data_IF_283566942118
#
_entry.id   IF_283566942118
#
_cell.length_a   1.000
_cell.length_b   1.000
_cell.length_c   1.000
_cell.angle_alpha   90.00
_cell.angle_beta   90.00
_cell.angle_gamma   90.00
#
_symmetry.space_group_name_H-M   'P 1'
#
loop_
_entity.id
_entity.type
_entity.pdbx_description
1 polymer ?
#
# COMPACT_ATOMS: atom_id res chain seq x y z
N UNK A 1 17.58 -19.41 -21.23
CA UNK A 1 16.32 -19.28 -20.02
C UNK A 1 16.77 -17.77 -19.52
N UNK A 2 15.72 -16.85 -20.24
CA UNK A 2 15.57 -15.86 -19.18
C UNK A 2 15.17 -15.72 -17.59
N UNK A 3 16.29 -15.15 -16.73
CA UNK A 3 15.79 -14.66 -15.82
C UNK A 3 14.72 -14.09 -15.88
N UNK A 4 13.68 -13.81 -15.28
CA UNK A 4 12.73 -12.84 -15.10
C UNK A 4 13.01 -11.82 -14.09
N UNK A 5 13.13 -11.00 -14.17
CA UNK A 5 13.21 -9.64 -12.99
C UNK A 5 12.17 -9.46 -11.81
N UNK A 6 12.70 -10.01 -10.53
CA UNK A 6 12.20 -9.92 -9.19
C UNK A 6 12.17 -8.29 -8.61
N UNK A 7 11.25 -8.12 -7.94
CA UNK A 7 11.74 -6.82 -7.07
C UNK A 7 12.72 -6.62 -6.17
N UNK A 8 13.50 -7.80 -5.62
CA UNK A 8 14.91 -7.19 -5.29
C UNK A 8 15.82 -7.34 -6.07
N UNK A 9 15.87 -7.82 -7.21
CA UNK A 9 17.13 -7.45 -8.28
C UNK A 9 16.36 -5.84 -8.62
N UNK A 10 15.63 -5.21 -8.79
CA UNK A 10 15.37 -3.77 -8.84
C UNK A 10 15.66 -2.84 -7.88
N UNK A 11 15.00 -3.22 -6.59
CA UNK A 11 15.06 -2.19 -5.59
C UNK A 11 16.37 -2.78 -4.40
N UNK A 12 17.56 -3.63 -5.15
CA UNK A 12 18.54 -3.73 -4.28
C UNK A 12 19.38 -2.39 -4.29
N UNK A 13 19.69 -2.03 -4.94
CA UNK A 13 20.53 -0.63 -4.99
C UNK A 13 19.33 0.66 -4.70
N UNK A 14 18.61 0.62 -4.76
CA UNK A 14 17.54 1.48 -3.88
C UNK A 14 17.58 1.33 -2.27
N UNK A 15 17.48 0.50 -2.08
CA UNK A 15 17.30 -0.06 -0.60
C UNK A 15 18.65 0.49 0.32
N UNK A 16 20.01 0.34 -0.63
CA UNK A 16 20.91 1.03 -0.07
C UNK A 16 21.26 2.77 -0.17
N UNK A 17 20.34 3.33 -0.64
CA UNK A 17 20.23 4.62 -0.60
C UNK A 17 20.29 5.28 0.94
N UNK A 18 20.81 6.31 0.93
CA UNK A 18 21.11 7.11 2.32
C UNK A 18 19.38 7.49 2.75
N UNK A 19 18.75 8.26 1.79
CA UNK A 19 17.60 8.61 1.84
C UNK A 19 16.55 7.65 2.45
N UNK A 20 16.28 6.19 1.44
CA UNK A 20 15.60 4.65 1.73
C UNK A 20 16.15 4.45 3.46
N UNK A 21 16.97 4.45 3.58
CA UNK A 21 17.58 3.91 5.20
C UNK A 21 17.07 4.98 6.29
N UNK A 22 17.43 6.44 6.00
CA UNK A 22 17.26 7.04 6.95
C UNK A 22 15.98 7.18 6.76
N UNK A 23 14.51 7.28 5.83
CA UNK A 23 13.21 6.58 6.03
C UNK A 23 12.91 5.73 7.17
N UNK A 24 13.31 4.48 6.76
CA UNK A 24 13.32 3.13 7.80
C UNK A 24 13.35 3.46 9.18
N UNK A 25 14.68 4.31 9.11
CA UNK A 25 15.35 4.31 10.41
C UNK A 25 14.35 5.78 11.12
N UNK A 26 13.48 6.69 10.92
CA UNK A 26 12.80 7.16 11.45
C UNK A 26 11.56 6.94 11.99
N UNK A 27 11.11 5.54 10.99
CA UNK A 27 9.92 5.39 11.16
C UNK A 27 9.74 4.00 12.02
N UNK A 28 11.32 3.23 12.09
CA UNK A 28 11.54 2.42 13.36
C UNK A 28 11.66 3.39 14.79
N UNK A 29 12.16 4.64 14.29
CA UNK A 29 12.51 5.36 16.02
C UNK A 29 11.18 5.83 16.56
N UNK A 30 9.83 6.32 15.37
CA UNK A 30 8.64 6.63 16.00
C UNK A 30 8.00 5.89 16.91
N UNK A 31 8.77 4.35 16.03
CA UNK A 31 8.01 2.82 16.84
C UNK A 31 8.40 3.05 18.17
N UNK A 32 9.48 2.65 18.37
CA UNK A 32 9.84 3.03 19.14
C UNK A 32 9.89 3.92 20.66
N UNK A 33 9.27 4.86 20.15
CA UNK A 33 9.28 6.06 20.98
C UNK A 33 7.58 5.91 21.73
N UNK A 34 6.81 4.82 21.33
CA UNK A 34 5.34 4.73 21.51
C UNK A 34 4.23 5.34 20.49
N UNK A 35 5.06 6.04 19.76
CA UNK A 35 3.90 6.17 18.68
C UNK A 35 3.24 5.59 17.46
N UNK A 36 2.09 5.24 17.26
CA UNK A 36 1.19 4.28 16.68
C UNK A 36 1.63 4.43 15.09
N UNK A 37 1.99 4.05 14.38
CA UNK A 37 2.46 3.86 12.83
C UNK A 37 1.78 2.31 12.00
N UNK A 38 0.73 2.49 11.04
CA UNK A 38 0.24 2.43 10.33
C UNK A 38 0.60 2.08 9.03
N UNK A 39 1.06 0.54 7.93
CA UNK A 39 0.61 -0.50 8.40
C UNK A 39 1.37 -1.08 9.73
N UNK A 40 1.31 -2.35 9.92
CA UNK A 40 2.30 -2.92 10.66
C UNK A 40 3.69 -3.34 9.83
N UNK A 41 5.25 -3.38 10.40
CA UNK A 41 6.49 -3.68 10.06
C UNK A 41 6.25 -4.17 9.01
N UNK A 42 5.71 -5.58 9.09
CA UNK A 42 5.67 -7.00 8.20
C UNK A 42 4.79 -6.48 7.19
N UNK A 43 3.78 -5.61 7.13
CA UNK A 43 2.93 -5.41 6.28
C UNK A 43 3.42 -3.98 5.40
N UNK A 44 4.11 -3.20 5.27
CA UNK A 44 4.32 -2.51 4.71
C UNK A 44 4.77 -2.41 3.55
N UNK A 45 5.54 -3.66 2.83
CA UNK A 45 6.38 -4.16 1.56
C UNK A 45 4.91 -4.82 1.30
N UNK A 46 4.07 -5.87 1.58
CA UNK A 46 3.20 -6.67 0.95
C UNK A 46 2.52 -6.41 -0.19
N UNK A 47 2.35 -5.05 -0.91
CA UNK A 47 2.06 -4.86 -2.47
C UNK A 47 3.17 -5.50 -3.09
N UNK A 48 5.04 -5.81 -2.65
CA UNK A 48 5.53 -6.16 -3.39
C UNK A 48 5.77 -7.67 -3.38
N UNK A 49 5.34 -8.43 -2.00
CA UNK A 49 5.49 -9.36 -1.69
C UNK A 49 4.33 -10.66 -2.43
N UNK A 50 3.18 -9.53 -2.64
CA UNK A 50 1.87 -10.74 -3.21
C UNK A 50 2.05 -10.87 -4.53
N UNK A 51 2.63 -10.02 -5.30
CA UNK A 51 3.01 -9.25 -6.69
C UNK A 51 4.47 -8.98 -7.05
N UNK A 52 5.06 -10.42 -7.90
CA UNK A 52 6.30 -10.15 -8.13
C UNK A 52 6.31 -9.55 -9.96
N UNK A 53 7.74 -8.86 -9.80
CA UNK A 53 7.77 -7.78 -11.17
C UNK A 53 7.23 -8.15 -12.59
N UNK A 54 7.39 -9.46 -12.85
CA UNK A 54 7.01 -9.70 -13.98
C UNK A 54 5.40 -10.20 -13.87
N UNK A 55 4.83 -10.74 -12.88
CA UNK A 55 3.45 -10.64 -12.59
C UNK A 55 2.07 -9.25 -12.28
N UNK A 56 3.14 -8.18 -13.04
CA UNK A 56 2.06 -6.77 -12.46
C UNK A 56 1.63 -6.76 -14.17
N UNK A 57 0.55 -6.42 -14.10
CA UNK A 57 -0.18 -6.26 -15.14
C UNK A 57 -1.22 -4.32 -14.98
N UNK A 58 -1.63 -4.16 -13.99
CA UNK A 58 -2.22 -3.06 -13.58
C UNK A 58 -1.72 -2.52 -12.03
N UNK A 59 -1.70 -1.11 -12.01
CA UNK A 59 -1.09 -0.43 -10.89
C UNK A 59 -1.97 0.68 -10.46
N UNK A 60 -2.39 0.35 -9.36
CA UNK A 60 -3.75 1.35 -8.62
C UNK A 60 -2.79 2.27 -7.26
N UNK A 61 -2.41 3.07 -7.75
CA UNK A 61 -1.82 4.17 -6.67
C UNK A 61 -2.51 4.88 -5.87
N UNK A 62 -2.63 4.47 -4.63
CA UNK A 62 -3.21 5.34 -3.37
C UNK A 62 -1.90 6.31 -2.88
N UNK A 63 -2.47 7.04 -2.09
CA UNK A 63 -1.83 8.32 -1.33
C UNK A 63 -1.38 8.07 -0.03
N UNK A 64 -1.78 7.84 0.63
CA UNK A 64 -1.46 7.08 2.68
C UNK A 64 -2.15 5.74 2.92
N UNK A 65 -1.45 5.21 3.69
CA UNK A 65 -1.76 4.12 4.25
C UNK A 65 -3.05 4.44 5.19
N UNK A 66 -3.87 3.51 5.38
CA UNK A 66 -5.11 3.91 5.81
C UNK A 66 -5.13 4.19 7.94
N UNK A 67 -5.27 5.25 8.61
CA UNK A 67 -4.80 5.21 9.62
C UNK A 67 -5.98 4.74 10.62
N UNK A 68 -6.64 4.03 10.55
CA UNK A 68 -7.45 3.76 11.97
C UNK A 68 -6.58 2.18 12.35
N UNK A 69 -6.83 1.50 13.20
CA UNK A 69 -6.60 -0.21 13.79
C UNK A 69 -6.80 -0.71 13.14
N UNK A 70 -5.67 -1.96 12.50
CA UNK A 70 -6.60 -2.82 12.25
C UNK A 70 -6.97 -2.76 10.17
N UNK A 71 -6.91 -1.39 10.10
CA UNK A 71 -7.32 -1.20 8.66
C UNK A 71 -5.98 -1.42 7.39
N UNK A 72 -4.77 -0.73 7.35
CA UNK A 72 -4.04 -0.81 6.57
C UNK A 72 -3.12 -2.35 6.78
N UNK A 73 -2.71 -2.77 5.60
CA UNK A 73 -2.20 -3.90 5.67
C UNK A 73 -1.23 -3.95 4.23
N UNK A 74 -0.61 -2.56 3.86
CA UNK A 74 0.45 -2.55 2.73
C UNK A 74 -0.45 -3.27 1.44
N UNK A 75 -1.48 -2.92 1.12
CA UNK A 75 -2.52 -2.54 -0.24
C UNK A 75 -3.36 -1.30 -0.08
N UNK A 76 -2.86 -0.98 -1.43
CA UNK A 76 -3.99 0.40 -1.68
C UNK A 76 -5.57 0.12 -1.82
N UNK A 77 -6.23 1.12 -1.73
CA UNK A 77 -7.68 0.72 -1.07
C UNK A 77 -8.15 -0.40 -0.22
N UNK A 78 -7.27 -1.27 0.07
CA UNK A 78 -7.52 -2.57 0.49
C UNK A 78 -7.52 -2.69 2.40
N UNK A 79 -8.67 -2.96 2.72
CA UNK A 79 -8.80 -3.51 4.11
C UNK A 79 -8.72 -4.21 4.72
N UNK A 80 -8.20 -4.59 6.10
CA UNK A 80 -8.52 -6.31 6.78
C UNK A 80 -9.91 -6.76 6.56
N UNK A 81 -10.32 -7.93 6.54
CA UNK A 81 -11.46 -8.49 7.03
C UNK A 81 -12.17 -8.03 7.95
N UNK A 82 -13.29 -8.04 8.29
CA UNK A 82 -14.49 -7.23 9.14
C UNK A 82 -13.76 -5.41 9.30
N UNK A 83 -13.68 -5.33 8.81
CA UNK A 83 -12.83 -3.30 8.28
C UNK A 83 -14.24 -3.26 7.74
N UNK A 84 -15.00 -2.16 7.82
CA UNK A 84 -15.96 -1.74 7.11
C UNK A 84 -15.13 -1.05 5.88
N UNK A 85 -15.54 -1.62 4.60
CA UNK A 85 -15.26 -0.62 3.21
C UNK A 85 -15.32 1.17 3.30
N UNK A 86 -13.84 1.73 3.32
CA UNK A 86 -13.70 2.87 3.28
C UNK A 86 -14.41 3.75 1.99
N UNK A 87 -14.95 5.08 2.39
CA UNK A 87 -15.79 5.74 1.10
C UNK A 87 -15.08 5.61 -0.39
N UNK A 88 -13.49 5.51 -0.74
CA UNK A 88 -13.08 5.55 -1.77
C UNK A 88 -13.35 4.33 -2.41
N UNK A 89 -13.35 3.49 -1.52
CA UNK A 89 -13.83 2.08 -2.10
C UNK A 89 -14.95 1.78 -2.38
N UNK A 90 -15.93 1.87 -1.84
CA UNK A 90 -17.16 2.30 -1.67
C UNK A 90 -17.91 2.41 -3.32
N UNK A 91 -16.78 3.57 -3.67
CA UNK A 91 -17.32 4.38 -4.77
C UNK A 91 -16.72 3.55 -5.78
N UNK A 92 -15.08 2.91 -6.13
CA UNK A 92 -14.84 1.96 -6.75
C UNK A 92 -15.63 1.08 -7.40
N UNK A 93 -16.43 0.47 -5.91
CA UNK A 93 -17.22 -0.35 -6.09
C UNK A 93 -18.32 -0.37 -6.78
N UNK A 94 -19.11 0.89 -6.84
CA UNK A 94 -20.44 1.63 -7.52
C UNK A 94 -19.67 1.78 -8.93
N UNK A 95 -18.66 2.49 -9.07
CA UNK A 95 -18.29 2.66 -10.96
C UNK A 95 -18.24 1.04 -11.29
N UNK A 96 -17.41 0.17 -10.79
CA UNK A 96 -17.16 -1.49 -11.32
C UNK A 96 -18.51 -1.83 -11.76
N UNK A 97 -19.95 -1.86 -10.73
CA UNK A 97 -21.18 -2.57 -10.86
C UNK A 97 -22.00 -1.53 -11.89
N UNK A 98 -21.42 -0.32 -12.29
CA UNK A 98 -21.61 0.01 -13.63
C UNK A 98 -21.14 0.36 -14.61
N UNK A 99 -19.89 -0.24 -14.52
CA UNK A 99 -19.16 -0.24 -15.91
C UNK A 99 -19.15 -1.71 -16.75
N UNK A 100 -18.88 -2.56 -15.52
CA UNK A 100 -19.07 -4.17 -15.64
C UNK A 100 -20.01 -4.86 -15.17
N UNK A 101 -20.84 -5.36 -16.98
CA UNK A 101 -21.79 -6.21 -16.74
C UNK A 101 -21.65 -7.83 -16.13
N UNK A 102 -22.28 -7.99 -14.88
CA UNK A 102 -22.15 -9.18 -14.47
C UNK A 102 -21.39 -8.70 -12.99
N UNK A 103 -20.68 -8.11 -12.60
CA UNK A 103 -19.84 -7.25 -12.02
C UNK A 103 -20.70 -7.39 -10.81
N UNK A 104 -20.36 -8.66 -9.49
CA UNK A 104 -20.85 -8.33 -8.13
C UNK A 104 -19.57 -8.24 -6.93
N UNK A 105 -20.77 -7.40 -6.26
CA UNK A 105 -19.65 -7.22 -5.26
C UNK A 105 -19.20 -7.79 -4.35
N UNK A 106 -17.95 -8.04 -3.43
CA UNK A 106 -17.49 -8.77 -2.78
C UNK A 106 -17.41 -8.70 -1.76
N UNK A 107 -17.93 -9.86 -0.96
CA UNK A 107 -18.40 -9.99 0.70
C UNK A 107 -17.41 -9.15 1.87
N UNK A 108 -15.78 -9.54 1.28
CA UNK A 108 -14.54 -8.75 1.60
C UNK A 108 -13.90 -8.10 1.01
N UNK A 109 -13.20 -7.20 1.31
CA UNK A 109 -12.32 -5.97 1.07
C UNK A 109 -11.00 -6.37 0.82
N UNK A 110 -10.57 -7.74 0.71
CA UNK A 110 -8.86 -7.73 0.28
C UNK A 110 -8.50 -8.11 -1.28
N UNK A 111 -7.92 -7.38 -1.88
CA UNK A 111 -6.88 -7.80 -3.03
C UNK A 111 -5.95 -8.38 -2.87
N UNK A 112 -6.19 -9.62 -3.02
CA UNK A 112 -5.22 -10.89 -3.08
C UNK A 112 -4.75 -11.03 -4.59
N UNK A 113 -3.60 -10.41 -4.62
CA UNK A 113 -2.58 -11.16 -6.05
C UNK A 113 -3.08 -12.22 -6.00
N UNK A 114 -3.35 -13.12 -7.52
CA UNK A 114 -3.15 -13.98 -7.45
C UNK A 114 -4.51 -14.53 -8.16
N UNK A 115 -5.43 -13.76 -8.04
CA UNK A 115 -6.94 -13.69 -8.77
C UNK A 115 -6.72 -13.79 -10.24
N UNK A 116 -6.86 -14.81 -10.85
CA UNK A 116 -6.21 -14.24 -12.38
C UNK A 116 -6.88 -12.28 -12.89
N UNK A 117 -5.87 -12.17 -13.19
CA UNK A 117 -6.18 -10.78 -13.85
C UNK A 117 -6.38 -9.66 -13.34
N UNK A 118 -5.94 -9.49 -11.12
CA UNK A 118 -6.04 -8.60 -10.77
C UNK A 118 -4.62 -8.57 -9.75
N UNK A 119 -3.65 -7.39 -10.13
CA UNK A 119 -2.52 -7.09 -9.33
C UNK A 119 -2.47 -5.68 -9.27
N UNK A 120 -2.55 -5.40 -8.31
CA UNK A 120 -2.36 -3.71 -7.73
C UNK A 120 -0.97 -3.69 -6.56
N UNK A 121 -0.37 -2.88 -7.23
CA UNK A 121 1.17 -2.97 -5.87
C UNK A 121 1.38 -1.12 -5.91
N UNK A 122 1.39 -0.84 -4.27
CA UNK A 122 1.14 0.50 -4.02
C UNK A 122 2.99 0.38 -3.40
N UNK A 123 3.73 1.88 -3.61
CA UNK A 123 4.17 2.03 -2.77
C UNK A 123 4.22 3.62 -2.60
N UNK A 124 3.11 4.26 -1.49
CA UNK A 124 3.42 4.85 -0.85
C UNK A 124 4.38 5.43 0.26
N UNK A 125 4.73 6.35 0.33
CA UNK A 125 5.87 7.01 0.67
C UNK A 125 5.94 8.15 1.39
N UNK A 126 4.55 8.88 1.73
CA UNK A 126 4.22 9.68 2.50
C UNK A 126 3.32 9.58 4.20
N UNK A 127 3.98 9.92 4.93
CA UNK A 127 3.61 9.97 6.50
C UNK A 127 2.78 8.33 6.83
N UNK A 128 3.73 8.77 8.02
CA UNK A 128 3.19 7.84 9.02
C UNK A 128 2.32 8.17 9.91
N UNK A 129 0.82 8.77 9.38
CA UNK A 129 -0.40 9.69 9.80
C UNK A 129 -0.74 8.91 11.13
N UNK A 130 -0.84 9.85 12.35
CA UNK A 130 -1.08 9.76 13.44
C UNK A 130 -2.73 9.60 13.58
N UNK A 131 -2.95 9.16 14.74
CA UNK A 131 -4.73 8.76 14.58
C UNK A 131 -4.94 9.92 14.75
N UNK A 132 -6.05 11.00 14.53
CA UNK A 132 -6.79 12.17 14.56
C UNK A 132 -6.37 13.31 13.85
N UNK A 133 -4.98 13.46 13.71
CA UNK A 133 -4.59 14.31 12.75
C UNK A 133 -5.14 14.58 11.31
N UNK A 134 -6.22 15.31 11.11
CA UNK A 134 -6.60 15.89 9.60
C UNK A 134 -5.61 15.87 9.30
N UNK A 135 -4.53 16.02 8.36
CA UNK A 135 -3.67 16.89 7.73
C UNK A 135 -2.74 17.71 8.77
N UNK A 136 -1.54 16.93 8.83
CA UNK A 136 -0.29 17.34 9.29
C UNK A 136 1.16 16.90 8.87
N UNK A 137 1.77 18.22 8.17
CA UNK A 137 3.41 18.47 7.74
C UNK A 137 3.36 17.85 6.49
N UNK A 138 3.42 18.63 5.59
CA UNK A 138 4.42 18.63 4.12
C UNK A 138 6.11 18.76 4.41
N UNK A 139 6.63 17.97 4.65
CA UNK A 139 8.30 17.91 5.12
C UNK A 139 9.21 16.56 4.58
N UNK A 140 8.06 15.08 4.54
CA UNK A 140 9.06 14.23 4.58
C UNK A 140 9.36 13.98 3.13
N UNK A 141 9.71 14.17 2.37
CA UNK A 141 10.49 14.18 0.70
C UNK A 141 9.65 14.92 -0.14
N UNK A 142 10.07 16.24 -0.67
CA UNK A 142 9.41 16.32 -1.90
C UNK A 142 9.90 15.46 -3.17
N UNK A 143 9.49 14.80 -3.50
CA UNK A 143 9.44 13.93 -5.12
C UNK A 143 9.27 14.71 -6.18
N UNK A 144 9.48 15.78 -6.50
CA UNK A 144 9.60 16.79 -7.23
C UNK A 144 10.88 16.88 -7.37
N UNK A 145 11.47 17.05 -8.69
CA UNK A 145 12.87 17.56 -9.32
C UNK A 145 12.37 17.90 -10.68
#
# INVERSE_FOLDING_TARGET
>A
MATELTWHDVLADEKQQPYFINTLHTVAGERQSGITVYPPQKDVFNAFRFTELGDVKVVILGQDPYHGPGQAHGLAFSVRPGVAPPPSLVNMYKELEASIPGFVRPRTVIWKAGAPGRTVTEYGAHGTGRPGALSCQPGVGNFYG
#
